data_IF_393807496231
#
_entry.id   IF_393807496231
#
_cell.length_a   1.000
_cell.length_b   1.000
_cell.length_c   1.000
_cell.angle_alpha   90.00
_cell.angle_beta   90.00
_cell.angle_gamma   90.00
#
_symmetry.space_group_name_H-M   'P 1'
#
loop_
_entity.id
_entity.type
_entity.pdbx_description
1 polymer ?
#
# COMPACT_ATOMS: atom_id res chain seq x y z
N UNK A 1 -11.10 11.98 11.82
CA UNK A 1 -10.02 10.76 11.23
C UNK A 1 -10.50 10.27 9.58
N UNK A 2 -12.06 9.78 10.10
CA UNK A 2 -12.67 9.37 8.63
C UNK A 2 -11.86 9.47 7.40
N UNK A 3 -11.80 10.96 7.08
CA UNK A 3 -11.54 11.41 5.95
C UNK A 3 -9.98 11.67 5.40
N UNK A 4 -8.91 11.59 6.64
CA UNK A 4 -7.85 11.24 6.31
C UNK A 4 -7.89 9.94 5.89
N UNK A 5 -8.04 8.90 7.00
CA UNK A 5 -8.46 7.50 6.27
C UNK A 5 -8.58 7.02 4.84
N UNK A 6 -9.60 7.93 4.50
CA UNK A 6 -10.29 7.88 2.81
C UNK A 6 -8.93 8.36 2.14
N UNK A 7 -8.51 9.48 2.40
CA UNK A 7 -7.64 10.10 1.60
C UNK A 7 -6.28 9.23 1.53
N UNK A 8 -5.37 8.38 2.04
CA UNK A 8 -4.61 7.70 2.15
C UNK A 8 -5.05 6.36 1.68
N UNK A 9 -6.23 5.57 1.67
CA UNK A 9 -6.84 4.37 1.38
C UNK A 9 -6.91 4.69 -0.70
N UNK A 10 -7.34 6.56 -0.51
CA UNK A 10 -7.51 6.53 -2.59
C UNK A 10 -6.09 6.52 -2.90
N UNK A 11 -5.28 7.20 -2.40
CA UNK A 11 -3.60 7.10 -2.97
C UNK A 11 -2.89 5.61 -2.98
N UNK A 12 -3.82 5.07 -2.24
CA UNK A 12 -2.99 3.38 -2.57
C UNK A 12 -4.18 3.09 -3.59
N UNK A 13 -5.39 3.34 -3.84
CA UNK A 13 -6.53 2.36 -4.69
C UNK A 13 -5.75 2.33 -6.50
N UNK A 14 -4.94 4.00 -6.95
CA UNK A 14 -3.96 4.41 -7.90
C UNK A 14 -2.93 3.28 -8.05
N UNK A 15 -2.40 2.72 -6.61
CA UNK A 15 -0.90 1.73 -6.97
C UNK A 15 -1.71 0.51 -7.11
N UNK A 16 -2.80 -0.06 -6.82
CA UNK A 16 -3.57 -1.34 -6.37
C UNK A 16 -3.79 -1.90 -7.48
N UNK A 17 -3.85 -1.20 -8.77
CA UNK A 17 -4.36 -1.48 -10.17
C UNK A 17 -3.21 -1.84 -10.42
N UNK A 18 -1.86 -1.31 -10.34
CA UNK A 18 -0.57 -1.86 -11.47
C UNK A 18 0.15 -2.41 -10.36
N UNK A 19 0.12 -2.68 -9.09
CA UNK A 19 0.39 -3.80 -8.07
C UNK A 19 -0.18 -5.76 -8.53
N UNK A 20 -1.60 -5.21 -8.74
CA UNK A 20 -1.93 -6.38 -9.03
C UNK A 20 -1.91 -7.02 -10.27
N UNK A 21 -1.70 -6.36 -11.32
CA UNK A 21 -1.63 -6.57 -12.18
C UNK A 21 -0.16 -7.36 -12.59
N UNK A 22 0.69 -6.53 -12.03
CA UNK A 22 2.47 -7.19 -11.92
C UNK A 22 2.41 -8.49 -11.50
N UNK A 23 1.68 -8.61 -10.11
CA UNK A 23 1.13 -9.50 -9.53
C UNK A 23 0.58 -10.99 -10.36
N UNK A 24 -0.31 -10.58 -11.23
CA UNK A 24 -0.94 -11.69 -11.82
C UNK A 24 -0.04 -11.98 -12.97
N UNK A 25 0.89 -11.20 -13.67
CA UNK A 25 2.13 -11.80 -14.70
C UNK A 25 2.78 -12.48 -13.64
N UNK A 26 3.58 -12.35 -12.32
CA UNK A 26 4.72 -12.69 -11.98
C UNK A 26 4.33 -13.69 -11.31
N UNK A 27 2.84 -13.85 -10.96
CA UNK A 27 2.63 -15.64 -10.55
C UNK A 27 2.52 -16.27 -11.95
N UNK A 28 1.43 -16.02 -13.20
CA UNK A 28 1.55 -16.53 -13.79
C UNK A 28 3.07 -17.18 -14.96
N UNK A 29 4.62 -16.19 -14.97
CA UNK A 29 5.67 -16.74 -15.29
C UNK A 29 5.69 -18.00 -13.99
N UNK A 30 5.65 -18.18 -12.74
CA UNK A 30 5.96 -18.57 -11.88
C UNK A 30 5.10 -20.14 -12.10
N UNK A 31 3.66 -20.04 -12.23
CA UNK A 31 3.29 -21.44 -12.85
C UNK A 31 3.89 -21.79 -14.04
N UNK A 32 4.26 -21.51 -15.43
CA UNK A 32 4.84 -21.81 -16.58
C UNK A 32 6.13 -21.96 -16.27
N UNK A 33 6.98 -21.92 -15.62
CA UNK A 33 8.19 -22.09 -15.22
C UNK A 33 8.36 -23.51 -14.04
N UNK A 34 6.96 -23.80 -13.46
CA UNK A 34 7.21 -24.98 -12.70
C UNK A 34 8.16 -25.36 -11.83
N UNK A 35 8.54 -24.41 -11.11
CA UNK A 35 9.98 -24.30 -10.01
C UNK A 35 9.23 -24.32 -8.80
N UNK A 36 8.85 -25.59 -7.82
CA UNK A 36 8.49 -25.32 -6.95
C UNK A 36 8.61 -24.58 -5.61
N UNK A 37 10.28 -24.47 -5.68
CA UNK A 37 10.53 -23.00 -4.92
C UNK A 37 10.01 -22.00 -5.06
N UNK A 38 9.97 -21.44 -6.61
CA UNK A 38 9.45 -19.83 -6.82
C UNK A 38 7.80 -20.15 -6.26
N UNK A 39 6.99 -21.17 -6.83
CA UNK A 39 5.60 -21.09 -6.43
C UNK A 39 5.04 -21.41 -5.20
N UNK A 40 6.22 -21.84 -4.25
CA UNK A 40 5.96 -21.66 -2.46
C UNK A 40 6.19 -20.67 -1.68
N UNK A 41 7.29 -19.68 -2.73
CA UNK A 41 7.56 -18.81 -2.08
C UNK A 41 6.72 -17.44 -2.44
N UNK A 42 6.07 -17.76 -3.61
CA UNK A 42 4.95 -16.28 -3.96
C UNK A 42 3.74 -15.93 -3.10
N UNK A 43 3.70 -16.24 -2.20
CA UNK A 43 2.37 -16.23 -1.38
C UNK A 43 2.99 -15.32 -0.37
N UNK A 44 3.83 -15.73 0.02
CA UNK A 44 4.76 -14.56 0.96
C UNK A 44 4.70 -13.65 0.63
N UNK A 45 5.15 -12.82 -0.55
CA UNK A 45 5.15 -11.71 -1.62
C UNK A 45 3.88 -10.58 -0.98
N UNK A 46 2.79 -10.90 -0.95
CA UNK A 46 1.56 -9.70 -1.13
C UNK A 46 1.84 -8.66 0.21
N UNK A 47 2.12 -9.56 1.34
CA UNK A 47 2.32 -8.56 2.67
C UNK A 47 3.48 -8.06 2.29
N UNK A 48 4.92 -8.22 2.07
CA UNK A 48 5.47 -6.92 2.23
C UNK A 48 5.43 -5.72 0.90
N UNK A 49 5.09 -6.33 -0.15
CA UNK A 49 4.55 -5.22 -1.30
C UNK A 49 3.71 -4.47 -1.39
N UNK A 50 2.19 -4.95 0.05
CA UNK A 50 1.37 -3.92 0.37
C UNK A 50 2.14 -3.07 0.61
N UNK A 51 2.60 -3.46 2.08
CA UNK A 51 3.39 -2.44 2.77
C UNK A 51 4.09 -1.22 2.36
N UNK A 52 4.88 -1.72 1.12
CA UNK A 52 5.61 -1.08 0.49
C UNK A 52 4.86 0.12 -0.58
N UNK A 53 3.60 0.01 -0.72
CA UNK A 53 2.69 0.17 -1.41
C UNK A 53 2.13 1.57 -0.55
N UNK A 54 1.86 1.61 0.67
CA UNK A 54 2.01 2.29 1.44
C UNK A 54 3.19 3.25 2.22
N UNK A 55 3.61 2.98 1.57
CA UNK A 55 4.75 3.91 1.97
C UNK A 55 5.08 4.50 0.87
N UNK A 56 4.91 4.13 -0.56
CA UNK A 56 4.80 4.82 -1.84
C UNK A 56 4.32 5.81 -1.72
N UNK A 57 3.14 6.03 -1.20
CA UNK A 57 1.96 6.76 -0.98
C UNK A 57 2.18 7.76 -0.56
N UNK A 58 2.90 7.82 0.44
CA UNK A 58 3.75 8.96 1.66
C UNK A 58 4.30 9.12 0.49
N UNK A 59 5.47 8.90 -0.01
CA UNK A 59 6.57 9.83 -0.64
C UNK A 59 5.66 10.43 -1.48
N UNK A 60 4.60 10.26 -2.32
CA UNK A 60 3.74 10.57 -3.54
C UNK A 60 3.12 11.70 -2.76
N UNK A 61 2.57 11.45 -2.29
CA UNK A 61 1.97 12.61 -1.11
C UNK A 61 3.04 13.67 -0.61
N UNK A 62 3.83 13.42 -0.35
CA UNK A 62 5.16 14.19 -0.47
C UNK A 62 5.50 15.26 -1.30
N UNK A 63 5.81 14.80 -2.75
CA UNK A 63 5.79 15.00 -3.87
C UNK A 63 4.80 16.04 -4.35
N UNK A 64 3.33 15.16 -3.97
CA UNK A 64 2.29 16.53 -4.42
C UNK A 64 1.90 17.71 -3.48
N UNK A 65 2.99 17.97 -2.24
CA UNK A 65 2.95 18.77 -1.62
C UNK A 65 1.56 18.78 -0.43
N UNK A 66 1.08 17.33 -0.43
CA UNK A 66 -0.38 17.70 0.31
C UNK A 66 -0.03 17.15 1.66
N UNK A 67 1.34 16.68 1.73
CA UNK A 67 1.97 16.32 3.47
C UNK A 67 1.73 18.09 4.06
N UNK A 68 1.80 18.93 3.06
CA UNK A 68 1.69 20.45 3.95
C UNK A 68 0.54 21.31 3.46
N UNK A 69 -0.32 20.56 3.25
CA UNK A 69 -2.01 20.99 3.09
C UNK A 69 -2.61 20.63 4.24
N UNK A 70 -2.06 19.12 4.47
CA UNK A 70 -2.75 18.36 5.68
C UNK A 70 -2.48 18.99 7.06
N UNK A 71 -1.62 20.01 7.23
CA UNK A 71 -1.11 20.37 8.45
C UNK A 71 -2.19 22.04 8.77
N UNK A 72 -2.40 22.26 7.43
CA UNK A 72 -3.12 23.40 7.55
C UNK A 72 -4.79 23.13 7.42
N UNK A 73 -5.16 21.72 7.95
CA UNK A 73 -6.67 21.32 7.90
C UNK A 73 -6.93 21.69 9.27
N UNK A 74 -8.23 22.01 10.02
CA UNK A 74 -8.36 21.86 11.48
C UNK A 74 -8.50 20.64 11.64
N UNK A 75 -7.11 19.61 11.56
CA UNK A 75 -7.33 18.07 12.16
C UNK A 75 -5.76 18.36 13.54
N UNK A 76 -5.98 17.22 14.49
CA UNK A 76 -4.81 17.58 14.95
C UNK A 76 -3.62 16.49 14.53
N UNK A 77 -2.13 17.01 14.92
CA UNK A 77 -1.41 16.25 13.81
C UNK A 77 -1.25 14.90 14.77
N UNK A 78 -1.34 14.36 15.60
CA UNK A 78 -1.40 13.10 16.54
C UNK A 78 -2.22 12.21 15.40
N UNK A 79 -3.63 13.02 14.78
CA UNK A 79 -4.52 12.23 13.79
C UNK A 79 -3.76 11.88 13.08
N UNK A 80 -3.14 12.72 11.57
CA UNK A 80 -2.58 12.55 10.62
C UNK A 80 -1.52 11.51 10.91
N UNK A 81 -0.53 11.47 11.85
CA UNK A 81 -0.15 10.73 11.83
C UNK A 81 -0.28 9.06 11.99
N UNK A 82 -1.20 9.37 13.17
CA UNK A 82 -2.20 7.80 13.61
C UNK A 82 -2.88 7.20 11.84
N UNK A 83 -3.31 8.30 11.36
CA UNK A 83 -4.29 7.75 10.02
C UNK A 83 -3.57 6.98 9.28
N UNK A 84 -1.44 7.41 9.09
CA UNK A 84 -0.73 6.48 8.13
C UNK A 84 -0.55 5.31 8.60
N UNK A 85 -0.45 5.54 9.67
CA UNK A 85 0.02 3.55 10.56
C UNK A 85 -1.16 2.96 10.58
N UNK A 86 -2.09 3.40 10.67
CA UNK A 86 -3.04 2.84 10.68
C UNK A 86 -3.31 1.89 9.00
N UNK A 87 -3.55 3.02 8.36
CA UNK A 87 -3.19 2.42 6.96
C UNK A 87 -2.39 1.70 6.58
N UNK A 88 -1.13 1.89 7.01
CA UNK A 88 -0.01 0.92 6.52
C UNK A 88 -0.44 -0.64 7.01
N UNK A 89 -1.09 -0.29 8.70
CA UNK A 89 -1.32 -1.53 9.59
C UNK A 89 -2.49 -2.68 8.64
N UNK A 90 -3.46 -1.60 8.20
CA UNK A 90 -4.74 -2.63 6.93
C UNK A 90 -3.86 -3.53 6.07
N UNK A 91 -2.86 -2.53 5.28
CA UNK A 91 -2.33 -2.96 3.86
C UNK A 91 -1.47 -4.60 4.18
N UNK A 92 -0.69 -4.04 5.20
CA UNK A 92 -0.02 -5.08 5.72
C UNK A 92 -0.32 -6.46 6.10
N UNK A 93 -1.84 -5.99 7.25
CA UNK A 93 -2.69 -7.36 7.32
C UNK A 93 -3.61 -7.54 6.03
N UNK A 94 -3.84 -6.75 5.25
CA UNK A 94 -4.17 -7.45 3.97
C UNK A 94 -3.99 -8.23 3.28
N UNK A 95 -2.43 -8.00 3.22
CA UNK A 95 -1.62 -9.16 2.53
C UNK A 95 -0.99 -10.44 3.11
N UNK A 96 -1.68 -10.41 4.27
CA UNK A 96 -1.31 -12.09 4.93
C UNK A 96 -2.70 -12.76 4.73
N UNK A 97 -3.96 -12.33 4.13
CA UNK A 97 -5.44 -12.96 4.32
C UNK A 97 -5.08 -13.42 2.58
#
# INVERSE_FOLDING_TARGET
MKGLLKSCFFGIKGNLRVIGAAAVLLGGICLIMGDPSAVSIFPFLPAPVLGAAAVACLRRESASRWSRYKITLPVRRRDIVKSQYITHGICALAGMA
#
